data_IF_579553297265
#
_entry.id   IF_579553297265
#
_cell.length_a   1.000
_cell.length_b   1.000
_cell.length_c   1.000
_cell.angle_alpha   90.00
_cell.angle_beta   90.00
_cell.angle_gamma   90.00
#
_symmetry.space_group_name_H-M   'P 1'
#
loop_
_entity.id
_entity.type
_entity.pdbx_description
1 polymer ?
#
# COMPACT_ATOMS: atom_id res chain seq x y z
N UNK A 1 6.34 -11.72 -13.64
CA UNK A 1 6.38 -10.64 -13.99
C UNK A 1 7.28 -9.17 -13.43
N UNK A 2 8.48 -8.51 -13.65
CA UNK A 2 8.72 -7.61 -13.40
C UNK A 2 9.54 -6.84 -13.76
N UNK A 3 9.46 -5.18 -13.86
CA UNK A 3 9.69 -3.99 -14.63
C UNK A 3 8.49 -3.14 -14.16
N UNK A 4 8.94 -1.80 -14.95
CA UNK A 4 8.13 -0.50 -14.81
C UNK A 4 7.37 -0.44 -13.45
N UNK A 5 7.75 -0.75 -12.48
CA UNK A 5 6.83 -0.93 -11.04
C UNK A 5 5.38 -1.65 -11.49
N UNK A 6 5.63 -2.53 -12.05
CA UNK A 6 4.54 -3.34 -11.93
C UNK A 6 3.35 -3.00 -13.06
N UNK A 7 3.17 -2.32 -13.55
CA UNK A 7 2.73 -2.13 -15.30
C UNK A 7 2.89 -3.19 -16.14
N UNK A 8 4.03 -3.69 -16.44
CA UNK A 8 3.70 -4.67 -16.97
C UNK A 8 3.20 -6.11 -16.33
N UNK A 9 3.29 -6.36 -15.13
CA UNK A 9 2.19 -7.26 -14.74
C UNK A 9 0.80 -7.11 -15.05
N UNK A 10 0.13 -5.71 -14.45
CA UNK A 10 -1.18 -4.83 -14.75
C UNK A 10 -1.84 -5.43 -16.23
N UNK A 11 -1.06 -4.78 -17.14
CA UNK A 11 -1.03 -4.96 -18.48
C UNK A 11 -1.14 -6.64 -18.83
N UNK A 12 -0.74 -7.62 -18.42
CA UNK A 12 -0.99 -8.75 -18.47
C UNK A 12 -1.88 -9.33 -17.95
N UNK A 13 -2.30 -9.18 -16.17
CA UNK A 13 -3.47 -9.61 -15.92
C UNK A 13 -4.56 -8.76 -16.55
N UNK A 14 -4.61 -7.44 -17.26
CA UNK A 14 -5.91 -7.09 -17.51
C UNK A 14 -6.08 -7.47 -19.03
N UNK A 15 -5.54 -7.47 -19.70
CA UNK A 15 -5.06 -7.77 -21.47
C UNK A 15 -4.95 -9.32 -21.93
N UNK A 16 -4.05 -10.03 -21.27
CA UNK A 16 -3.58 -11.25 -21.95
C UNK A 16 -4.33 -12.28 -21.06
N UNK A 17 -3.98 -12.25 -19.51
CA UNK A 17 -4.77 -13.42 -18.77
C UNK A 17 -5.83 -13.73 -19.11
N UNK A 18 -6.30 -15.28 -18.82
CA UNK A 18 -7.83 -16.09 -19.08
C UNK A 18 -8.28 -15.27 -18.20
N UNK A 19 -9.81 -15.03 -18.04
CA UNK A 19 -10.95 -14.39 -16.93
C UNK A 19 -11.05 -15.03 -16.66
N UNK A 20 -10.69 -16.69 -16.17
CA UNK A 20 -11.26 -18.23 -15.38
C UNK A 20 -10.88 -18.01 -14.04
N UNK A 21 -10.71 -16.04 -13.42
CA UNK A 21 -10.41 -16.72 -11.58
C UNK A 21 -8.94 -17.14 -11.24
N UNK A 22 -8.08 -18.34 -11.82
CA UNK A 22 -7.10 -18.76 -11.64
C UNK A 22 -5.78 -17.97 -11.76
N UNK A 23 -5.82 -16.83 -12.48
CA UNK A 23 -4.79 -15.89 -12.43
C UNK A 23 -5.07 -14.37 -11.49
N UNK A 24 -4.05 -14.68 -10.26
CA UNK A 24 -4.19 -13.26 -9.98
C UNK A 24 -2.69 -12.65 -9.76
N UNK A 25 -3.16 -10.91 -9.98
CA UNK A 25 -2.34 -10.19 -9.66
C UNK A 25 -1.91 -9.63 -8.79
N UNK A 26 -0.68 -9.35 -8.15
CA UNK A 26 -0.48 -8.43 -7.40
C UNK A 26 0.42 -7.24 -7.94
N UNK A 27 -0.23 -6.03 -7.66
CA UNK A 27 -0.04 -4.77 -8.45
C UNK A 27 0.09 -3.55 -7.87
N UNK A 28 1.00 -2.89 -8.24
CA UNK A 28 1.49 -1.61 -7.32
C UNK A 28 -0.08 -0.89 -7.24
N UNK A 29 -0.16 -0.28 -5.92
CA UNK A 29 -1.90 0.90 -5.94
C UNK A 29 -1.19 2.22 -6.55
N UNK A 30 0.14 2.60 -7.09
CA UNK A 30 0.30 3.63 -7.81
C UNK A 30 -0.34 3.65 -9.42
N UNK A 31 -0.37 2.67 -10.03
CA UNK A 31 -0.66 2.42 -10.97
C UNK A 31 -1.78 2.86 -11.80
N UNK A 32 -3.06 3.36 -10.63
CA UNK A 32 -4.53 4.32 -10.74
C UNK A 32 -3.83 5.67 -11.60
N UNK A 33 -2.66 6.42 -10.81
CA UNK A 33 -2.13 7.02 -11.52
C UNK A 33 -2.21 7.43 -12.82
N UNK A 34 -0.91 6.21 -13.00
CA UNK A 34 -0.50 6.23 -14.46
C UNK A 34 -1.93 6.27 -15.34
N UNK A 35 -2.88 5.42 -15.01
CA UNK A 35 -4.41 5.59 -16.14
C UNK A 35 -4.88 7.39 -16.01
N UNK A 36 -4.88 7.77 -14.80
CA UNK A 36 -5.25 9.16 -14.40
C UNK A 36 -4.70 10.63 -15.43
N UNK A 37 -3.19 9.93 -15.90
CA UNK A 37 -2.45 11.19 -16.46
C UNK A 37 -2.48 10.51 -18.13
N UNK A 38 -3.09 9.80 -18.32
CA UNK A 38 -3.48 9.07 -19.47
C UNK A 38 -1.81 8.84 -20.11
N UNK A 39 -1.15 7.66 -19.92
CA UNK A 39 0.20 7.13 -20.13
C UNK A 39 -0.44 6.39 -21.08
N UNK A 40 0.17 6.68 -22.46
CA UNK A 40 0.06 5.53 -23.43
C UNK A 40 0.28 4.03 -23.17
N UNK A 41 1.15 3.71 -22.18
CA UNK A 41 1.75 2.42 -21.96
C UNK A 41 0.60 2.00 -21.22
N UNK A 42 -0.53 2.26 -20.61
CA UNK A 42 -1.44 1.85 -19.57
C UNK A 42 -2.62 1.15 -20.76
N UNK A 43 -2.33 -0.22 -20.53
CA UNK A 43 -3.24 -1.31 -21.12
C UNK A 43 -4.70 -2.08 -20.32
N UNK A 44 -4.66 -1.17 -18.98
CA UNK A 44 -5.59 -1.55 -18.46
C UNK A 44 -6.90 -0.46 -18.01
N UNK A 45 -7.70 -0.74 -17.82
CA UNK A 45 -8.98 0.02 -17.24
C UNK A 45 -8.79 -0.01 -15.22
N UNK A 46 -8.34 0.40 -14.58
CA UNK A 46 -8.29 0.53 -12.94
C UNK A 46 -9.73 -0.22 -12.16
N UNK A 47 -10.79 0.40 -12.67
CA UNK A 47 -12.06 0.49 -12.18
C UNK A 47 -12.98 -0.76 -12.98
N UNK A 48 -12.36 -1.60 -13.89
CA UNK A 48 -12.69 -2.92 -14.08
C UNK A 48 -12.05 -3.94 -13.83
N UNK A 49 -10.65 -4.09 -13.12
CA UNK A 49 -9.95 -4.93 -11.93
C UNK A 49 -11.34 -5.87 -11.18
N UNK A 50 -11.37 -7.02 -11.24
CA UNK A 50 -12.10 -7.39 -9.71
C UNK A 50 -11.11 -7.36 -8.14
N UNK A 51 -11.52 -6.67 -8.20
CA UNK A 51 -10.40 -6.77 -6.37
C UNK A 51 -10.47 -7.46 -5.11
N UNK A 52 -10.53 -8.24 -5.05
CA UNK A 52 -9.99 -8.98 -3.89
C UNK A 52 -10.21 -9.17 -2.41
N UNK A 53 -8.55 -8.38 -2.07
CA UNK A 53 -8.38 -7.33 -1.40
C UNK A 53 -7.31 -6.65 -0.64
N UNK A 54 -6.74 -6.49 -0.09
CA UNK A 54 -4.79 -6.07 0.51
C UNK A 54 -4.74 -6.96 2.12
N UNK A 55 -3.84 -7.36 1.93
CA UNK A 55 -3.03 -7.68 2.97
C UNK A 55 -2.62 -7.22 4.65
N UNK A 56 -2.69 -5.90 3.81
CA UNK A 56 -2.23 -5.01 5.08
C UNK A 56 -2.34 -3.24 3.85
N UNK A 57 -2.77 -2.32 5.21
CA UNK A 57 -2.50 -0.92 4.48
C UNK A 57 -0.99 -0.65 4.31
N UNK A 58 -0.68 -0.32 3.47
CA UNK A 58 1.20 0.36 2.80
C UNK A 58 1.24 1.29 2.75
N UNK A 59 1.92 2.24 3.85
CA UNK A 59 2.52 3.09 4.39
C UNK A 59 3.95 3.25 4.25
N UNK A 60 4.40 4.19 3.30
CA UNK A 60 5.50 4.22 3.08
C UNK A 60 6.73 5.49 3.86
N UNK A 61 8.13 4.88 3.85
CA UNK A 61 8.88 5.36 4.09
C UNK A 61 9.98 6.08 3.09
N UNK A 62 10.51 6.88 3.22
CA UNK A 62 12.49 7.42 2.99
C UNK A 62 13.18 7.21 3.83
N UNK A 63 13.74 6.08 3.43
CA UNK A 63 15.16 5.56 4.10
C UNK A 63 16.49 6.87 4.00
N UNK A 64 17.03 7.31 4.29
CA UNK A 64 18.41 7.24 3.81
C UNK A 64 19.96 6.55 4.35
N UNK A 65 21.29 6.84 3.75
CA UNK A 65 22.39 5.83 3.90
C UNK A 65 22.64 6.98 4.90
N UNK A 66 22.90 6.71 6.17
CA UNK A 66 23.43 6.57 7.72
C UNK A 66 24.63 8.17 7.58
N UNK A 67 25.58 7.03 6.96
CA UNK A 67 26.82 8.16 6.06
C UNK A 67 27.28 9.17 5.27
N UNK A 68 25.23 9.22 4.74
CA UNK A 68 25.51 10.07 3.79
C UNK A 68 25.65 11.51 4.82
N UNK A 69 25.85 13.28 3.89
CA UNK A 69 25.56 14.24 4.66
C UNK A 69 23.95 14.90 4.94
N UNK A 70 23.73 13.92 4.40
CA UNK A 70 21.98 14.50 4.68
C UNK A 70 20.74 13.42 5.40
N UNK A 71 20.89 14.55 6.81
CA UNK A 71 20.50 13.47 8.03
C UNK A 71 19.20 13.94 8.22
N UNK A 72 18.53 15.10 7.89
CA UNK A 72 17.03 15.58 7.84
C UNK A 72 16.50 15.97 6.56
N UNK A 73 15.37 16.12 6.21
CA UNK A 73 14.59 17.13 5.49
C UNK A 73 15.37 18.10 5.24
N UNK A 74 15.77 19.01 6.12
CA UNK A 74 16.34 20.92 6.06
C UNK A 74 17.78 20.16 5.20
N UNK A 75 18.45 19.10 5.57
CA UNK A 75 19.71 19.06 4.96
C UNK A 75 19.55 18.94 3.78
N UNK A 76 18.35 18.06 2.99
CA UNK A 76 18.03 18.02 1.79
C UNK A 76 18.02 19.06 1.34
N UNK A 77 16.95 20.35 1.50
CA UNK A 77 16.36 21.47 1.20
C UNK A 77 17.64 22.64 0.83
N UNK A 78 18.50 22.56 1.92
CA UNK A 78 19.86 23.01 1.71
C UNK A 78 20.71 22.58 1.09
N UNK A 79 20.70 21.35 0.73
CA UNK A 79 21.36 20.47 -0.45
C UNK A 79 22.34 21.47 -1.82
N UNK A 80 22.83 21.71 -2.27
CA UNK A 80 23.98 22.15 -3.11
C UNK A 80 23.84 21.41 -4.48
N UNK A 81 24.00 19.73 -3.75
CA UNK A 81 23.68 18.59 -4.91
C UNK A 81 22.90 17.81 -3.84
N UNK A 82 21.68 17.52 -4.89
CA UNK A 82 20.69 16.47 -4.17
C UNK A 82 21.03 15.03 -3.93
N UNK A 83 20.30 14.39 -3.30
CA UNK A 83 21.05 13.21 -2.79
C UNK A 83 20.21 12.26 -3.86
N UNK A 84 20.91 11.41 -4.41
CA UNK A 84 20.41 10.02 -5.52
C UNK A 84 19.79 9.66 -4.67
N UNK A 85 18.38 9.26 -5.32
CA UNK A 85 17.51 7.75 -4.84
C UNK A 85 16.90 7.29 -6.09
N UNK A 86 16.84 6.00 -5.72
CA UNK A 86 16.31 4.68 -6.71
C UNK A 86 14.82 4.10 -7.05
N UNK A 87 14.76 4.19 -8.15
CA UNK A 87 13.44 3.66 -8.12
C UNK A 87 13.18 2.85 -9.79
N UNK A 88 12.05 1.95 -9.50
CA UNK A 88 12.28 1.21 -10.70
C UNK A 88 11.41 1.55 -12.00
N UNK A 89 10.67 2.49 -11.82
CA UNK A 89 9.80 3.31 -12.53
C UNK A 89 9.70 4.69 -12.53
N UNK A 90 8.67 5.79 -13.08
CA UNK A 90 8.55 6.53 -12.77
C UNK A 90 7.17 6.87 -12.14
N UNK A 91 6.36 5.74 -11.59
CA UNK A 91 4.89 5.32 -10.85
C UNK A 91 5.13 4.85 -9.77
N UNK A 92 6.68 4.62 -9.37
CA UNK A 92 7.00 3.72 -8.34
C UNK A 92 7.14 4.33 -6.84
N UNK A 93 6.71 4.19 -5.76
CA UNK A 93 7.17 4.49 -4.93
C UNK A 93 8.55 5.45 -4.41
N UNK A 94 9.48 4.66 -4.86
CA UNK A 94 10.73 5.58 -5.24
C UNK A 94 11.08 6.87 -5.97
N UNK A 95 9.49 6.84 -6.72
CA UNK A 95 9.72 8.23 -7.91
C UNK A 95 9.03 8.98 -7.22
N UNK A 96 7.38 8.67 -6.75
CA UNK A 96 6.46 9.89 -6.64
C UNK A 96 6.82 10.28 -5.27
N UNK A 97 7.07 9.34 -3.83
CA UNK A 97 6.89 9.91 -2.55
C UNK A 97 8.66 10.89 -2.51
N UNK A 98 9.63 10.55 -2.86
CA UNK A 98 10.68 12.05 -3.52
C UNK A 98 10.15 13.26 -3.76
N UNK A 99 9.28 13.01 -4.47
CA UNK A 99 8.48 14.37 -5.71
C UNK A 99 7.22 14.61 -4.94
N UNK A 100 6.82 14.26 -4.37
CA UNK A 100 6.01 14.88 -2.93
C UNK A 100 6.59 15.03 -2.38
N UNK A 101 7.57 15.17 -1.70
CA UNK A 101 8.78 16.11 -0.66
C UNK A 101 8.86 17.03 -1.40
N UNK A 102 9.45 16.73 -2.33
CA UNK A 102 9.57 17.97 -3.51
C UNK A 102 8.58 19.25 -3.70
N UNK A 103 8.01 18.62 -3.77
CA UNK A 103 6.19 19.86 -4.07
C UNK A 103 5.68 20.17 -2.96
N UNK A 104 6.03 19.43 -1.43
CA UNK A 104 5.26 20.09 -0.72
C UNK A 104 6.02 20.42 0.17
N UNK A 105 7.27 20.57 0.47
CA UNK A 105 8.62 20.97 1.41
C UNK A 105 9.67 21.45 0.53
N UNK A 106 9.88 21.44 -0.52
CA UNK A 106 10.99 21.87 -1.12
C UNK A 106 12.29 20.96 -1.02
N UNK A 107 12.29 19.75 -0.59
CA UNK A 107 13.44 19.07 -0.61
C UNK A 107 13.78 17.85 -1.48
N UNK A 108 15.10 18.73 -2.60
CA UNK A 108 15.09 18.20 -3.78
C UNK A 108 15.73 17.07 -4.00
N UNK A 109 15.73 15.78 -4.92
CA UNK A 109 16.14 14.77 -4.63
C UNK A 109 16.39 14.37 -7.09
N UNK A 110 17.23 13.76 -6.66
CA UNK A 110 17.67 13.28 -8.16
C UNK A 110 17.40 11.66 -8.34
N UNK A 111 16.44 11.56 -9.03
CA UNK A 111 15.68 10.26 -9.24
C UNK A 111 16.44 9.38 -10.03
N UNK A 112 17.05 8.54 -10.09
CA UNK A 112 17.77 7.10 -10.97
C UNK A 112 16.79 6.13 -10.97
N UNK A 113 16.10 6.35 -12.41
CA UNK A 113 15.20 5.38 -12.58
C UNK A 113 15.95 4.02 -13.37
N UNK A 114 14.98 2.74 -13.70
CA UNK A 114 15.37 2.22 -14.38
C UNK A 114 15.91 0.43 -13.57
N UNK A 115 15.95 0.61 -12.62
CA UNK A 115 16.10 -0.38 -11.60
C UNK A 115 14.98 -1.90 -11.53
N UNK A 116 15.47 -2.90 -12.06
CA UNK A 116 14.86 -4.35 -12.63
C UNK A 116 14.15 -4.69 -10.69
N UNK A 117 13.59 -3.44 -10.14
CA UNK A 117 13.05 -4.63 -9.27
C UNK A 117 13.60 -3.86 -7.50
N UNK A 118 13.47 -4.43 -6.44
CA UNK A 118 13.78 -3.81 -4.95
C UNK A 118 15.68 -3.71 -4.79
N UNK A 119 15.72 -5.33 -5.21
CA UNK A 119 17.17 -5.72 -4.80
C UNK A 119 18.20 -4.60 -5.74
N UNK A 120 18.38 -4.91 -6.69
CA UNK A 120 19.14 -4.17 -7.62
C UNK A 120 19.45 -2.36 -6.95
N UNK A 121 18.00 -1.91 -6.49
CA UNK A 121 18.52 -0.61 -5.86
C UNK A 121 18.93 -0.97 -4.05
N UNK A 122 18.79 -1.95 -3.36
CA UNK A 122 19.49 -2.17 -2.21
C UNK A 122 20.94 -1.92 -2.49
N UNK A 123 20.83 -3.32 -3.20
CA UNK A 123 22.37 -3.01 -3.67
C UNK A 123 23.42 -2.11 -3.80
N UNK A 124 22.49 -1.06 -5.39
CA UNK A 124 22.90 0.21 -5.58
C UNK A 124 23.22 1.08 -3.94
N UNK A 125 22.31 1.40 -3.25
CA UNK A 125 22.36 1.89 -1.71
C UNK A 125 23.46 1.68 -1.03
N UNK A 126 23.89 -0.10 -0.86
CA UNK A 126 24.74 -0.74 0.22
C UNK A 126 26.02 0.05 -0.95
N UNK A 127 26.40 -0.17 -1.75
CA UNK A 127 27.61 0.41 -2.83
C UNK A 127 27.57 1.51 -3.08
N UNK A 128 27.10 2.63 -2.38
CA UNK A 128 26.91 3.76 -2.07
C UNK A 128 26.80 4.63 -3.64
N UNK A 129 26.57 4.24 -4.78
CA UNK A 129 26.30 4.57 -5.89
C UNK A 129 24.51 5.43 -5.57
N UNK A 130 23.82 4.99 -4.65
CA UNK A 130 22.59 5.78 -4.59
C UNK A 130 22.96 6.29 -3.09
N UNK A 131 22.31 7.46 -2.57
CA UNK A 131 21.44 7.81 -0.95
C UNK A 131 20.97 6.86 -0.74
N UNK A 132 19.01 6.84 -1.37
CA UNK A 132 17.96 6.83 -0.58
C UNK A 132 17.29 5.77 -1.45
N UNK A 133 16.09 5.86 -0.49
CA UNK A 133 15.33 4.67 -1.15
C UNK A 133 13.83 5.05 -0.49
N UNK A 134 12.74 5.34 -1.43
CA UNK A 134 11.74 4.97 -0.71
C UNK A 134 10.56 3.57 -0.75
N UNK A 135 10.12 3.02 0.25
CA UNK A 135 9.23 1.90 0.06
C UNK A 135 8.33 1.89 1.17
N UNK A 136 7.32 1.14 1.39
CA UNK A 136 6.60 0.02 2.14
C UNK A 136 7.39 0.37 3.63
N UNK A 137 6.93 0.96 4.76
CA UNK A 137 7.14 0.32 5.88
C UNK A 137 7.40 -1.26 6.39
N UNK A 138 6.05 -1.82 6.02
CA UNK A 138 6.02 -3.37 5.64
C UNK A 138 7.31 -4.18 5.42
N UNK A 139 7.95 -3.81 4.38
CA UNK A 139 9.02 -4.29 3.40
C UNK A 139 10.62 -4.00 4.40
N UNK A 140 10.21 -2.49 4.82
CA UNK A 140 11.53 -2.16 5.81
C UNK A 140 11.79 -2.93 6.75
N UNK A 141 10.73 -3.49 7.61
CA UNK A 141 10.52 -4.10 9.01
C UNK A 141 10.56 -5.65 8.44
N UNK A 142 10.22 -6.06 7.30
CA UNK A 142 9.74 -7.53 7.03
C UNK A 142 10.87 -8.69 6.79
N UNK A 143 11.80 -7.90 5.92
CA UNK A 143 12.88 -8.46 5.46
C UNK A 143 14.43 -8.25 5.54
N UNK A 144 15.40 -9.31 4.89
CA UNK A 144 16.88 -8.18 5.00
C UNK A 144 16.79 -7.45 3.40
N UNK A 145 18.00 -6.61 2.94
CA UNK A 145 19.16 -6.41 4.29
C UNK A 145 18.79 -5.47 5.19
N UNK A 146 17.05 -4.89 5.45
CA UNK A 146 16.66 -4.44 6.62
C UNK A 146 17.08 -4.57 7.72
N UNK A 147 16.52 -5.81 8.35
CA UNK A 147 17.36 -6.26 9.57
C UNK A 147 18.48 -6.13 9.76
N UNK A 148 19.24 -6.21 9.19
CA UNK A 148 21.07 -6.14 9.53
C UNK A 148 21.37 -4.54 9.55
N UNK A 149 20.67 -3.65 8.27
CA UNK A 149 20.87 -2.37 8.08
C UNK A 149 20.42 -1.68 9.27
N UNK A 150 19.12 -1.90 10.08
CA UNK A 150 18.89 -1.36 10.97
C UNK A 150 19.30 -1.29 12.54
N UNK A 151 19.72 -2.29 12.65
CA UNK A 151 20.89 -2.96 13.29
C UNK A 151 22.15 -2.09 13.36
N UNK A 152 22.92 -2.15 12.43
CA UNK A 152 24.31 -1.70 12.49
C UNK A 152 23.96 0.42 11.87
N UNK A 153 22.67 0.87 12.20
CA UNK A 153 22.40 2.04 11.67
C UNK A 153 23.25 2.46 10.83
N UNK A 154 22.82 1.52 9.38
CA UNK A 154 23.64 1.63 8.18
C UNK A 154 22.36 2.71 7.41
N UNK A 155 20.96 2.65 7.24
CA UNK A 155 20.42 3.54 6.89
C UNK A 155 19.69 4.02 8.29
N UNK A 156 18.70 5.63 8.09
CA UNK A 156 17.87 5.96 8.83
C UNK A 156 16.70 6.32 7.94
N UNK A 157 15.69 6.63 8.58
CA UNK A 157 14.22 6.88 8.06
C UNK A 157 14.59 8.50 8.07
N UNK A 158 13.70 9.40 6.96
CA UNK A 158 14.06 10.84 7.12
C UNK A 158 12.59 11.25 6.99
N UNK A 159 11.56 10.48 6.59
CA UNK A 159 10.29 10.44 6.56
C UNK A 159 9.00 9.56 5.99
N UNK A 160 7.70 9.52 6.60
CA UNK A 160 6.88 8.48 6.36
C UNK A 160 5.45 9.37 6.21
N UNK A 161 4.86 8.36 5.15
CA UNK A 161 3.16 8.95 4.53
C UNK A 161 2.34 9.26 5.38
N UNK A 162 2.30 8.63 6.46
CA UNK A 162 1.26 7.98 7.57
C UNK A 162 0.81 9.36 7.71
N UNK A 163 -0.17 9.10 8.43
CA UNK A 163 -1.20 10.83 9.62
C UNK A 163 -0.77 10.40 10.49
N UNK A 164 -0.05 10.09 11.45
CA UNK A 164 0.80 9.55 12.39
C UNK A 164 2.00 8.54 11.98
N UNK A 165 2.82 8.95 13.23
CA UNK A 165 3.85 8.31 13.40
C UNK A 165 3.64 6.64 13.26
N UNK A 166 4.39 5.90 12.31
CA UNK A 166 4.43 4.18 13.02
C UNK A 166 5.16 4.20 14.23
N UNK A 167 4.38 3.23 15.30
CA UNK A 167 4.99 3.19 16.34
C UNK A 167 6.62 2.54 16.31
N UNK A 168 6.96 1.58 14.96
CA UNK A 168 8.14 1.28 14.95
C UNK A 168 8.96 2.05 14.48
N UNK A 169 8.78 3.81 13.58
CA UNK A 169 9.49 4.83 13.10
C UNK A 169 8.92 6.37 13.75
N UNK A 170 9.27 6.38 15.71
CA UNK A 170 8.75 7.20 16.31
C UNK A 170 9.34 8.45 16.13
N UNK A 171 10.70 8.40 15.72
CA UNK A 171 11.64 9.63 15.51
C UNK A 171 11.29 10.19 14.09
N UNK A 172 10.98 9.63 12.89
CA UNK A 172 10.76 9.75 11.94
C UNK A 172 9.30 11.01 11.17
N UNK A 173 9.93 11.84 11.25
CA UNK A 173 8.44 12.77 10.36
C UNK A 173 7.78 12.52 9.81
N UNK A 174 5.98 12.64 9.86
CA UNK A 174 5.05 12.11 8.76
C UNK A 174 5.35 13.57 7.66
N UNK A 175 4.71 13.19 6.63
CA UNK A 175 5.24 14.04 5.64
C UNK A 175 3.91 15.45 6.17
N UNK A 176 2.75 14.88 6.72
CA UNK A 176 1.87 15.62 7.35
C UNK A 176 2.81 16.96 8.23
N UNK A 177 2.87 16.48 9.55
CA UNK A 177 4.29 17.30 10.03
C UNK A 177 4.91 18.26 9.43
N UNK A 178 6.11 17.72 8.32
CA UNK A 178 6.70 18.05 7.56
C UNK A 178 6.01 19.44 7.08
N UNK A 179 4.87 18.91 6.38
CA UNK A 179 3.68 20.19 5.36
C UNK A 179 3.55 21.63 6.58
N UNK A 180 3.04 21.06 7.60
CA UNK A 180 3.03 21.85 8.94
C UNK A 180 4.23 22.91 9.15
N UNK A 181 5.33 22.43 9.36
CA UNK A 181 6.73 22.69 9.83
C UNK A 181 6.99 23.98 8.60
N UNK A 182 6.69 23.42 7.18
CA UNK A 182 6.81 24.26 6.44
C UNK A 182 6.43 25.39 5.44
N UNK A 183 5.11 25.34 6.21
CA UNK A 183 4.01 26.15 6.01
C UNK A 183 3.51 25.77 4.54
N UNK A 184 3.48 24.28 4.28
CA UNK A 184 3.66 24.21 2.89
C UNK A 184 1.78 25.02 2.24
N UNK A 185 1.47 25.39 0.95
CA UNK A 185 0.46 26.30 0.32
C UNK A 185 -0.50 25.16 -0.03
N UNK A 186 -1.94 25.70 0.58
CA UNK A 186 -3.08 24.71 0.59
C UNK A 186 -3.18 24.13 -0.60
N UNK A 187 -2.78 24.38 -1.82
CA UNK A 187 -2.96 23.71 -2.83
C UNK A 187 -2.00 22.84 -2.93
N UNK A 188 -0.82 22.80 -2.72
CA UNK A 188 0.47 21.86 -2.73
C UNK A 188 -0.43 19.92 -1.61
N UNK A 189 -0.97 20.97 -0.53
CA UNK A 189 -1.63 20.12 0.40
C UNK A 189 -2.67 19.06 0.89
N UNK A 190 -3.44 20.42 -0.50
CA UNK A 190 -4.32 18.81 -1.42
C UNK A 190 -4.38 18.10 -2.49
N UNK A 191 -3.49 18.97 -2.91
CA UNK A 191 -2.62 17.56 -3.77
C UNK A 191 -1.99 16.42 -3.55
N UNK A 192 -1.34 16.42 -2.58
CA UNK A 192 -0.49 15.73 -1.81
C UNK A 192 -1.64 14.56 -0.90
N UNK A 193 -2.91 15.03 -0.39
CA UNK A 193 -3.75 14.57 0.10
C UNK A 193 -4.48 13.38 -0.60
N UNK A 194 -4.26 13.68 -2.21
CA UNK A 194 -4.95 12.92 -3.21
C UNK A 194 -4.04 12.10 -3.46
N UNK A 195 -3.02 12.23 -3.63
CA UNK A 195 -1.96 11.45 -4.07
C UNK A 195 -1.77 10.25 -2.93
N UNK A 196 -1.52 10.72 -1.22
CA UNK A 196 -1.56 9.83 -0.50
C UNK A 196 -2.82 9.24 -0.17
N UNK A 197 -4.16 9.46 -0.14
CA UNK A 197 -5.50 9.04 -0.24
C UNK A 197 -5.56 7.91 -1.35
N UNK A 198 -4.19 7.83 -2.55
CA UNK A 198 -4.38 6.58 -3.31
C UNK A 198 -4.99 5.27 -2.60
N UNK A 199 -4.89 4.37 -3.11
CA UNK A 199 -5.21 3.20 -2.10
C UNK A 199 -4.19 2.66 -1.72
N UNK A 200 -4.73 2.76 -0.03
CA UNK A 200 -3.52 2.14 0.75
C UNK A 200 -3.76 0.58 0.62
N UNK A 201 -4.64 0.49 0.13
CA UNK A 201 -4.69 -1.41 -1.06
C UNK A 201 -3.79 -1.67 -1.53
N UNK A 202 -2.75 -2.54 -1.94
CA UNK A 202 -2.61 -3.65 -2.99
C UNK A 202 -3.92 -4.12 -3.55
N UNK A 203 -4.34 -3.81 -4.55
CA UNK A 203 -5.25 -4.18 -4.80
C UNK A 203 -4.88 -6.10 -5.39
N UNK A 204 -5.09 -7.16 -5.04
CA UNK A 204 -4.50 -8.44 -5.40
C UNK A 204 -6.34 -8.62 -6.12
N UNK A 205 -6.21 -8.57 -7.76
CA UNK A 205 -7.27 -8.66 -8.76
C UNK A 205 -6.40 -9.21 -9.83
N UNK A 206 -7.87 -9.66 -10.73
CA UNK A 206 -7.54 -10.51 -12.12
C UNK A 206 -8.44 -9.76 -12.72
N UNK A 207 -9.17 -10.18 -13.96
CA UNK A 207 -9.76 -9.72 -14.93
C UNK A 207 -11.34 -9.89 -14.53
N UNK A 208 -12.06 -8.66 -14.55
CA UNK A 208 -13.99 -9.35 -14.42
C UNK A 208 -14.38 -10.53 -14.71
N UNK A 209 -14.20 -11.22 -14.31
CA UNK A 209 -14.97 -13.24 -14.81
C UNK A 209 -16.38 -12.37 -15.33
N UNK A 210 -16.30 -12.72 -16.84
CA UNK A 210 -18.21 -12.32 -16.90
C UNK A 210 -18.37 -13.06 -16.15
N UNK A 211 -20.22 -11.99 -16.04
CA UNK A 211 -21.73 -12.41 -15.23
C UNK A 211 -21.78 -13.89 -15.51
N UNK A 212 -21.75 -14.59 -16.95
CA UNK A 212 -21.86 -15.90 -17.03
C UNK A 212 -21.24 -16.46 -16.73
N UNK A 213 -19.82 -16.59 -16.19
CA UNK A 213 -18.96 -17.62 -15.57
C UNK A 213 -18.96 -17.54 -14.17
N UNK A 214 -19.90 -16.85 -13.72
CA UNK A 214 -19.70 -16.66 -12.33
C UNK A 214 -21.42 -17.37 -11.74
N UNK A 215 -22.00 -17.92 -13.00
CA UNK A 215 -23.06 -18.65 -12.89
C UNK A 215 -22.58 -20.18 -12.79
N UNK A 216 -21.49 -20.74 -11.91
CA UNK A 216 -21.98 -22.07 -12.07
C UNK A 216 -23.21 -22.39 -11.40
N UNK A 217 -23.08 -23.39 -11.63
CA UNK A 217 -25.05 -23.93 -11.67
C UNK A 217 -25.10 -24.38 -9.49
N UNK A 218 -26.08 -23.51 -8.95
CA UNK A 218 -25.91 -23.48 -7.82
C UNK A 218 -26.41 -24.49 -7.55
N UNK A 219 -25.41 -24.94 -6.64
CA UNK A 219 -25.77 -26.75 -6.23
C UNK A 219 -27.37 -26.58 -5.43
N UNK A 220 -28.51 -26.84 -6.11
CA UNK A 220 -29.28 -26.86 -5.55
C UNK A 220 -29.46 -28.18 -4.83
N UNK A 221 -28.96 -27.65 -3.34
CA UNK A 221 -29.58 -28.12 -1.79
C UNK A 221 -31.02 -28.73 -2.26
N UNK A 222 -31.04 -29.81 -2.53
CA UNK A 222 -32.21 -31.17 -2.07
C UNK A 222 -32.45 -30.54 -0.84
N UNK A 223 -33.52 -29.88 -0.34
CA UNK A 223 -33.88 -30.18 1.12
C UNK A 223 -33.95 -31.28 1.68
N UNK A 224 -32.72 -32.22 2.26
CA UNK A 224 -32.86 -33.51 2.94
C UNK A 224 -34.02 -32.88 3.54
N UNK A 225 -35.61 -33.86 2.81
CA UNK A 225 -36.42 -34.11 4.49
C UNK A 225 -36.23 -35.72 4.92
N UNK A 226 -35.35 -35.58 5.96
CA UNK A 226 -35.55 -36.18 6.99
C UNK A 226 -35.77 -36.08 7.90
N UNK A 227 -37.20 -36.15 8.52
CA UNK A 227 -37.54 -35.96 9.40
C UNK A 227 -37.44 -36.94 10.34
N UNK A 228 -36.58 -36.56 11.74
CA UNK A 228 -36.50 -37.84 12.50
C UNK A 228 -38.07 -38.17 13.07
N UNK A 229 -38.71 -39.57 12.83
CA UNK A 229 -39.65 -40.01 13.91
C UNK A 229 -39.36 -39.56 15.32
N UNK A 230 -40.20 -38.79 15.68
CA UNK A 230 -40.39 -39.09 17.05
C UNK A 230 -40.67 -40.24 18.30
N UNK A 231 -39.50 -40.44 19.18
CA UNK A 231 -40.01 -41.65 20.07
C UNK A 231 -40.71 -40.83 21.26
N UNK A 232 -42.10 -41.27 21.84
CA UNK A 232 -42.40 -40.69 22.56
C UNK A 232 -42.02 -41.83 24.51
N UNK A 233 -41.60 -40.81 25.11
CA UNK A 233 -42.04 -41.01 26.98
C UNK A 233 -40.56 -40.83 27.10
N UNK A 234 -40.49 -39.81 28.01
CA UNK A 234 -40.53 -39.64 29.53
C UNK A 234 -40.45 -38.22 30.06
N UNK A 235 -40.90 -37.77 31.12
CA UNK A 235 -41.05 -36.28 31.48
C UNK A 235 -40.23 -36.78 32.64
N UNK A 236 -39.66 -35.51 32.79
CA UNK A 236 -38.94 -35.39 34.44
C UNK A 236 -38.43 -33.90 34.21
N UNK A 237 -39.24 -33.00 35.17
CA UNK A 237 -38.81 -31.44 35.61
C UNK A 237 -38.02 -30.66 36.38
N UNK A 238 -37.25 -29.94 36.19
CA UNK A 238 -36.53 -28.99 36.60
C UNK A 238 -36.13 -27.27 35.97
N UNK A 239 -36.96 -26.78 37.41
CA UNK A 239 -36.92 -25.60 36.93
C UNK A 239 -35.97 -24.43 36.47
N UNK A 240 -35.86 -23.62 35.73
CA UNK A 240 -35.46 -22.07 35.43
C UNK A 240 -34.57 -21.64 36.33
N UNK A 241 -33.32 -20.90 36.32
CA UNK A 241 -33.97 -18.99 36.34
C UNK A 241 -33.22 -18.33 35.41
N UNK A 242 -33.88 -17.24 34.93
CA UNK A 242 -33.56 -16.53 33.96
C UNK A 242 -32.96 -15.36 34.20
N UNK A 243 -32.24 -15.42 33.21
CA UNK A 243 -31.12 -14.13 32.20
C UNK A 243 -31.98 -13.11 32.03
N UNK A 244 -32.02 -12.28 32.46
CA UNK A 244 -32.30 -10.65 32.02
C UNK A 244 -31.24 -10.58 31.16
N UNK A 245 -31.96 -10.20 29.64
CA UNK A 245 -30.93 -9.40 28.60
C UNK A 245 -31.30 -7.81 28.86
N UNK A 246 -30.14 -7.02 29.11
CA UNK A 246 -29.89 -5.55 29.09
C UNK A 246 -29.62 -5.35 27.30
N UNK A 247 -31.04 -4.13 26.77
CA UNK A 247 -30.61 -2.95 25.66
C UNK A 247 -28.94 -2.69 25.73
N UNK A 248 -28.88 -2.18 24.23
CA UNK A 248 -28.09 -1.69 23.89
C UNK A 248 -28.00 -0.23 23.87
N UNK A 249 -27.36 0.61 24.59
CA UNK A 249 -27.89 1.64 24.34
C UNK A 249 -27.73 2.55 22.94
N UNK A 250 -28.65 3.32 22.29
CA UNK A 250 -28.68 4.01 20.97
C UNK A 250 -27.53 5.50 21.29
N UNK A 251 -26.83 5.31 20.03
CA UNK A 251 -26.13 6.54 19.52
C UNK A 251 -26.94 7.81 19.21
N UNK A 252 -26.91 8.54 20.38
CA UNK A 252 -27.33 10.15 19.44
C UNK A 252 -26.77 10.44 18.32
N UNK A 253 -27.44 11.20 17.50
CA UNK A 253 -26.69 12.17 16.24
C UNK A 253 -26.87 13.59 17.14
N UNK A 254 -25.41 14.00 16.94
CA UNK A 254 -25.45 16.04 17.37
C UNK A 254 -25.55 16.63 15.78
N UNK A 255 -26.28 17.26 15.93
CA UNK A 255 -26.22 18.17 14.32
C UNK A 255 -25.38 19.27 14.31
#
# INVERSE_FOLDING_TARGET
MTGASSMIAANYVFAVAKPDGLTLGWIAPTLYFDQLVGRKEVQYDWGKYSFIGSPSESEHQLYMRADSPYKTIEDIRKASEPPKCGSGGATGTGFYFPRLLEETVGAKFTIVLGYQGGGPIDLAVEKGEIHCRAMTIESFFAREPFHTWRKNNFVKSIAQSSRKRDARLPDTPTIYELMDQYKTAEQSRQGAAVILAGPVFCPAGGRPIPATSRAGPAARRRPSSRVPRAVPGRPVGGRAPGRTVRPCPRRRRVA
#
